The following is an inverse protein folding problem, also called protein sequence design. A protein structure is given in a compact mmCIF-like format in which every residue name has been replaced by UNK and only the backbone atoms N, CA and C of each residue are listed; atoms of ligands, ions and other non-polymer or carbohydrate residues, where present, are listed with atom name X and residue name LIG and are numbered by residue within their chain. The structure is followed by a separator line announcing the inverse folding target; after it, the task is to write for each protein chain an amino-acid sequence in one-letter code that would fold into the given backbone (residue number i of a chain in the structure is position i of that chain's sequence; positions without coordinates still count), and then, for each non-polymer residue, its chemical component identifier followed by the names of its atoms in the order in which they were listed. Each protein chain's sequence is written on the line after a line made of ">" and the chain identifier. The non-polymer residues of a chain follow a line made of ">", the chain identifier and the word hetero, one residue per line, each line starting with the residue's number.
data_IF_453539060773
#
_entry.id   IF_453539060773
#
_cell.length_a   1.000
_cell.length_b   1.000
_cell.length_c   1.000
_cell.angle_alpha   90.00
_cell.angle_beta   90.00
_cell.angle_gamma   90.00
#
_symmetry.space_group_name_H-M   'P 1'
#
loop_
_entity.id
_entity.type
_entity.pdbx_description
1 polymer ?
#
# COMPACT_ATOMS: atom_id res chain seq x y z
N UNK A 1 -13.85 -7.39 -10.35
CA UNK A 1 -14.82 -7.39 -9.07
C UNK A 1 -13.94 -6.90 -7.94
N UNK A 2 -14.86 -6.24 -6.44
CA UNK A 2 -14.11 -5.58 -5.48
C UNK A 2 -14.65 -6.04 -4.24
N UNK A 3 -13.53 -6.88 -3.48
CA UNK A 3 -13.91 -6.96 -2.14
C UNK A 3 -13.68 -5.30 -1.23
N UNK A 4 -14.81 -5.00 -0.83
CA UNK A 4 -14.49 -3.93 -0.19
C UNK A 4 -13.41 -3.32 0.66
N UNK A 5 -12.45 -4.94 1.24
CA UNK A 5 -11.20 -4.17 1.77
C UNK A 5 -10.24 -4.33 0.91
N UNK A 6 -10.29 -4.32 -0.65
CA UNK A 6 -9.11 -4.47 -1.41
C UNK A 6 -9.04 -2.92 -2.06
N UNK A 7 -7.86 -2.50 -2.42
CA UNK A 7 -7.90 -0.86 -2.78
C UNK A 7 -6.70 -1.25 -3.82
N UNK A 8 -6.99 -0.48 -5.15
CA UNK A 8 -6.18 -0.14 -5.49
C UNK A 8 -5.30 1.28 -6.18
N UNK A 9 -3.79 1.40 -5.70
CA UNK A 9 -3.11 2.38 -5.77
C UNK A 9 -1.96 2.99 -6.91
N UNK A 10 -1.79 3.98 -7.23
CA UNK A 10 -1.03 3.98 -7.88
C UNK A 10 -0.09 5.03 -7.61
N UNK A 11 1.38 4.71 -7.23
CA UNK A 11 2.79 5.80 -7.16
C UNK A 11 3.58 5.87 -8.00
N UNK A 12 3.80 7.07 -8.04
CA UNK A 12 5.18 7.81 -8.10
C UNK A 12 6.25 7.28 -7.36
N UNK A 13 7.67 7.75 -8.27
CA UNK A 13 8.91 7.51 -7.85
C UNK A 13 9.14 7.69 -6.74
N UNK A 14 9.00 8.90 -6.39
CA UNK A 14 8.93 9.33 -5.13
C UNK A 14 8.03 9.02 -3.75
N UNK A 15 7.26 7.97 -4.03
CA UNK A 15 6.44 7.98 -3.43
C UNK A 15 4.45 8.36 -3.04
N UNK A 16 4.85 9.36 -4.11
CA UNK A 16 3.14 10.25 -4.25
C UNK A 16 2.46 9.15 -4.71
N UNK A 17 0.85 9.66 -4.21
CA UNK A 17 -0.21 8.76 -4.59
C UNK A 17 -0.66 9.42 -5.93
N UNK A 18 -0.87 8.79 -7.17
CA UNK A 18 -0.94 9.36 -8.08
C UNK A 18 -2.44 9.53 -8.61
N UNK A 19 -3.37 7.91 -7.76
CA UNK A 19 -4.49 7.11 -7.92
C UNK A 19 -4.54 6.60 -6.58
N UNK A 20 -5.91 6.33 -6.19
CA UNK A 20 -5.89 5.68 -4.77
C UNK A 20 -7.99 5.06 -5.08
N UNK A 21 -7.98 4.02 -5.06
CA UNK A 21 -9.58 3.16 -5.57
C UNK A 21 -10.05 3.65 -3.91
N UNK A 22 -11.14 4.32 -4.01
CA UNK A 22 -12.33 4.72 -3.02
C UNK A 22 -11.86 5.72 -2.04
N UNK A 23 -10.45 6.54 -2.02
CA UNK A 23 -10.32 7.23 -1.08
C UNK A 23 -9.46 8.13 -2.11
N UNK A 24 -9.97 9.31 -2.64
CA UNK A 24 -9.52 10.29 -3.53
C UNK A 24 -8.50 11.36 -3.00
N UNK A 25 -9.34 12.14 -1.81
CA UNK A 25 -8.29 12.35 -0.87
C UNK A 25 -6.76 11.40 -0.50
N UNK A 26 -6.09 10.82 -0.60
CA UNK A 26 -4.97 10.19 -0.32
C UNK A 26 -4.63 10.62 -2.40
N UNK A 27 -5.02 11.40 -3.29
CA UNK A 27 -4.11 11.47 -3.93
C UNK A 27 -3.44 13.14 -3.65
N UNK A 28 -1.97 13.07 -3.94
CA UNK A 28 -1.12 14.09 -3.87
C UNK A 28 -0.34 13.56 -2.38
N UNK A 29 -0.75 13.06 -1.54
CA UNK A 29 -0.18 12.53 -0.15
C UNK A 29 0.88 11.96 -0.46
N UNK A 30 1.67 11.25 0.36
CA UNK A 30 2.66 10.03 0.31
C UNK A 30 2.86 9.30 1.18
N UNK A 31 3.21 7.72 0.89
CA UNK A 31 3.52 6.87 1.49
C UNK A 31 4.11 6.98 3.17
N UNK A 32 5.47 8.06 2.69
CA UNK A 32 6.05 8.10 3.97
C UNK A 32 5.12 8.99 4.87
N UNK A 33 3.94 9.84 4.20
CA UNK A 33 3.34 10.35 5.33
C UNK A 33 1.94 9.60 6.30
N UNK A 34 2.02 8.05 5.97
CA UNK A 34 0.80 7.32 6.13
C UNK A 34 1.45 7.00 8.06
N UNK A 35 0.48 7.41 8.62
CA UNK A 35 0.20 7.13 10.41
C UNK A 35 0.54 5.65 10.81
N UNK A 36 1.09 5.62 11.55
CA UNK A 36 1.49 4.32 12.06
C UNK A 36 1.82 3.18 11.53
N UNK A 37 2.68 3.65 10.73
CA UNK A 37 4.21 2.71 9.61
C UNK A 37 5.14 3.37 9.38
N UNK A 38 6.50 2.75 9.09
CA UNK A 38 7.64 3.36 8.89
C UNK A 38 7.11 3.42 7.05
N UNK A 39 6.65 4.83 6.79
CA UNK A 39 6.57 4.63 5.35
C UNK A 39 7.61 4.68 4.39
N UNK A 40 8.65 4.94 4.85
CA UNK A 40 9.92 5.12 4.09
C UNK A 40 10.38 3.96 3.54
N UNK A 41 10.56 3.04 5.04
CA UNK A 41 10.99 1.61 4.58
C UNK A 41 9.88 0.97 3.72
N UNK A 42 8.35 1.07 4.00
CA UNK A 42 7.34 0.47 3.22
C UNK A 42 7.37 1.04 1.31
N UNK A 43 7.95 2.59 1.27
CA UNK A 43 8.02 2.70 -0.30
C UNK A 43 9.74 1.51 -0.55
N UNK A 44 10.41 1.55 0.05
CA UNK A 44 11.57 0.71 -0.30
C UNK A 44 11.24 -0.25 -0.59
N UNK A 45 10.67 -1.19 0.51
CA UNK A 45 9.72 -2.29 0.15
C UNK A 45 9.18 -2.34 -1.66
N UNK A 46 8.02 -1.39 -1.56
CA UNK A 46 7.46 -1.76 -2.71
C UNK A 46 8.12 -1.21 -4.01
N UNK A 47 9.18 -0.62 -4.05
CA UNK A 47 10.26 -0.33 -5.52
C UNK A 47 10.73 -1.52 -5.40
N UNK A 48 11.51 -1.99 -4.49
CA UNK A 48 12.34 -3.08 -4.81
C UNK A 48 12.05 -4.32 -4.84
N UNK A 49 10.57 -4.51 -4.70
CA UNK A 49 9.84 -5.79 -5.09
C UNK A 49 9.36 -5.48 -6.83
N UNK A 50 8.83 -4.46 -6.77
CA UNK A 50 8.21 -4.18 -8.43
C UNK A 50 9.37 -4.19 -9.08
N UNK A 51 10.41 -3.74 -8.94
CA UNK A 51 11.27 -3.63 -9.73
C UNK A 51 11.84 -4.99 -10.53
N UNK A 52 12.12 -5.70 -9.29
CA UNK A 52 12.57 -7.44 -9.17
C UNK A 52 11.60 -7.73 -10.29
N UNK A 53 10.62 -8.07 -10.07
CA UNK A 53 9.45 -8.78 -10.26
C UNK A 53 8.03 -8.29 -9.70
N UNK A 54 7.05 -8.47 -10.45
CA UNK A 54 5.47 -8.33 -9.66
C UNK A 54 5.42 -9.16 -8.49
N UNK A 55 4.86 -8.77 -6.95
CA UNK A 55 4.68 -9.93 -6.01
C UNK A 55 4.39 -9.03 -5.13
N UNK A 56 4.15 -9.72 -4.15
CA UNK A 56 3.75 -9.23 -2.44
C UNK A 56 4.59 -8.49 -1.87
N UNK A 57 3.86 -7.63 -0.95
CA UNK A 57 4.70 -6.62 0.05
C UNK A 57 3.87 -7.23 1.11
N UNK A 58 4.57 -7.05 2.08
CA UNK A 58 3.65 -7.17 3.77
C UNK A 58 4.30 -6.69 4.75
N UNK A 59 2.98 -5.86 5.39
CA UNK A 59 3.48 -4.79 6.32
C UNK A 59 2.57 -4.60 7.16
N UNK A 60 3.13 -4.10 8.49
CA UNK A 60 1.71 -4.07 9.65
C UNK A 60 1.60 -2.24 9.52
N UNK A 61 0.20 -2.46 9.97
CA UNK A 61 -0.33 -0.72 10.41
C UNK A 61 -1.09 -0.46 12.01
N UNK A 62 -0.17 0.06 12.50
CA UNK A 62 -1.05 0.25 13.80
C UNK A 62 -2.48 1.23 13.63
N UNK A 63 -3.44 0.83 14.20
CA UNK A 63 -4.68 1.26 13.94
C UNK A 63 -4.52 2.31 15.13
N UNK A 64 -4.62 3.87 14.66
CA UNK A 64 -4.21 5.00 15.97
C UNK A 64 -5.26 4.61 17.00
N UNK A 65 -6.87 4.41 16.69
CA UNK A 65 -7.55 4.73 18.17
C UNK A 65 -7.87 3.12 18.51
N UNK A 66 -7.34 2.29 18.33
CA UNK A 66 -7.43 1.00 19.14
C UNK A 66 -5.89 0.88 19.25
N UNK A 67 -4.88 0.79 18.93
CA UNK A 67 -3.82 0.81 19.15
C UNK A 67 -3.25 -0.92 18.73
N UNK A 68 -4.38 -1.52 17.88
CA UNK A 68 -4.32 -2.91 17.68
C UNK A 68 -3.41 -3.02 16.03
N UNK A 69 -2.59 -4.01 15.88
CA UNK A 69 -1.60 -4.28 14.55
C UNK A 69 -2.96 -4.89 13.54
N UNK A 70 -2.40 -4.70 12.27
CA UNK A 70 -3.29 -5.33 11.47
C UNK A 70 -2.25 -5.29 10.28
N UNK A 71 -2.17 -6.82 9.81
CA UNK A 71 -1.24 -7.08 8.43
C UNK A 71 -1.57 -6.31 7.45
N UNK A 72 -1.07 -5.77 6.55
CA UNK A 72 -1.57 -5.32 4.76
C UNK A 72 -0.51 -6.55 3.83
N UNK A 73 -1.40 -6.44 3.19
CA UNK A 73 -0.55 -7.09 1.76
C UNK A 73 -0.65 -6.33 0.70
N UNK A 74 0.59 -6.37 -0.09
CA UNK A 74 -0.07 -5.64 -1.53
C UNK A 74 0.68 -6.51 -2.45
N UNK A 75 -0.02 -6.90 -3.52
CA UNK A 75 0.72 -7.15 -5.08
C UNK A 75 0.74 -5.97 -5.59
N UNK A 76 2.22 -5.66 -5.97
CA UNK A 76 2.74 -4.45 -6.86
C UNK A 76 3.94 -4.97 -8.06
N UNK A 77 3.39 -4.26 -8.81
CA UNK A 77 4.13 -4.16 -9.87
C UNK A 77 4.95 -2.87 -10.64
N UNK A 78 5.39 -2.69 -11.46
CA UNK A 78 5.51 -1.86 -12.25
C UNK A 78 5.38 -1.66 -13.69
N UNK A 79 5.25 -0.28 -13.75
CA UNK A 79 4.67 0.29 -15.34
C UNK A 79 5.42 1.51 -15.50
N UNK A 80 6.40 1.51 -16.70
CA UNK A 80 7.13 2.27 -16.82
C UNK A 80 7.78 3.07 -15.46
N UNK A 81 7.05 4.02 -15.26
CA UNK A 81 7.91 5.03 -13.91
C UNK A 81 7.16 4.86 -12.79
N UNK A 82 5.95 4.60 -12.47
CA UNK A 82 4.52 4.10 -12.15
C UNK A 82 4.81 3.34 -11.21
N UNK A 83 4.56 3.02 -9.71
CA UNK A 83 4.34 1.39 -8.97
C UNK A 83 2.71 1.29 -9.00
N UNK A 84 2.39 0.46 -9.43
CA UNK A 84 1.01 0.09 -9.19
C UNK A 84 1.16 -0.90 -7.99
N UNK A 85 -0.41 -0.83 -7.19
CA UNK A 85 -0.20 -2.08 -5.99
C UNK A 85 -2.06 -1.85 -6.33
N UNK A 86 -2.26 -3.21 -5.46
CA UNK A 86 -3.57 -3.51 -4.74
C UNK A 86 -3.29 -4.05 -3.43
N UNK A 87 -4.39 -3.40 -2.36
CA UNK A 87 -4.03 -3.82 -1.13
C UNK A 87 -5.45 -4.47 -0.43
N UNK A 88 -4.87 -5.52 0.53
CA UNK A 88 -5.78 -6.14 1.24
C UNK A 88 -5.23 -6.38 2.60
N UNK A 89 -6.59 -6.36 3.52
CA UNK A 89 -6.10 -6.82 4.84
C UNK A 89 -6.21 -8.46 5.36
N UNK A 90 -4.90 -8.68 5.76
CA UNK A 90 -5.05 -10.72 6.05
C UNK A 90 -5.44 -10.96 7.02
N UNK A 91 -5.59 -10.00 7.88
CA UNK A 91 -6.24 -10.43 9.18
C UNK A 91 -7.60 -10.81 8.92
N UNK A 92 -8.44 -10.59 7.74
CA UNK A 92 -9.49 -10.91 7.47
C UNK A 92 -9.84 -12.34 7.62
N UNK A 93 -8.32 -13.12 7.21
CA UNK A 93 -8.79 -14.05 6.76
C UNK A 93 -9.55 -15.27 8.07
N UNK A 94 -9.33 -14.60 9.01
CA UNK A 94 -9.54 -15.64 10.55
C UNK A 94 -10.79 -15.38 10.64
N UNK A 95 -11.74 -15.60 9.77
CA UNK A 95 -12.63 -16.09 10.09
C UNK A 95 -12.80 -17.15 11.21
#
# INVERSE_FOLDING_TARGET
>A
FFDRDMYVFVLDRQGGYLAFGGKPEKVGSRVQDIAGIDGQALLESIVAQAELEPGWVEYDIVNPQSGAIQTKMSYVTRVDDLYLGCGVYKSLSLA
#
